data_IF_372827090778
#
_entry.id   IF_372827090778
#
_cell.length_a   1.000
_cell.length_b   1.000
_cell.length_c   1.000
_cell.angle_alpha   90.00
_cell.angle_beta   90.00
_cell.angle_gamma   90.00
#
_symmetry.space_group_name_H-M   'P 1'
#
loop_
_entity.id
_entity.type
_entity.pdbx_description
1 polymer ?
#
# COMPACT_ATOMS: atom_id res chain seq x y z
N UNK A 1 41.35 -19.28 5.08
CA UNK A 1 40.38 -19.06 4.71
C UNK A 1 40.35 -17.79 3.73
N UNK A 2 40.61 -18.04 2.67
CA UNK A 2 40.75 -16.98 1.47
C UNK A 2 39.13 -16.52 1.43
N UNK A 3 39.11 -14.82 1.48
CA UNK A 3 37.51 -14.72 1.17
C UNK A 3 37.07 -14.69 -0.24
N UNK A 4 36.18 -15.02 -0.20
CA UNK A 4 35.19 -15.37 -1.36
C UNK A 4 34.98 -14.45 -2.63
N UNK A 5 35.91 -14.76 -3.20
CA UNK A 5 35.87 -13.34 -4.29
C UNK A 5 34.41 -13.00 -4.93
N UNK A 6 33.90 -12.46 -5.08
CA UNK A 6 31.90 -12.18 -5.22
C UNK A 6 32.61 -11.97 -6.76
N UNK A 7 32.19 -12.92 -7.96
CA UNK A 7 32.51 -12.36 -9.11
C UNK A 7 31.04 -12.36 -9.42
N UNK A 8 30.23 -11.05 -9.71
CA UNK A 8 29.40 -11.22 -10.45
C UNK A 8 29.61 -11.17 -11.85
N UNK A 9 28.65 -11.48 -12.46
CA UNK A 9 28.38 -12.03 -13.73
C UNK A 9 28.55 -11.23 -15.01
N UNK A 10 29.43 -10.70 -15.70
CA UNK A 10 28.42 -9.96 -17.12
C UNK A 10 27.58 -9.36 -17.43
N UNK A 11 26.45 -10.15 -16.95
CA UNK A 11 25.09 -10.40 -17.51
C UNK A 11 23.70 -9.57 -16.23
N UNK A 12 24.68 -8.80 -15.03
CA UNK A 12 24.06 -7.72 -13.96
C UNK A 12 23.68 -9.50 -13.50
N UNK A 13 23.42 -8.63 -11.66
CA UNK A 13 23.38 -9.85 -10.42
C UNK A 13 21.41 -10.41 -10.79
N UNK A 14 21.91 -11.70 -10.66
CA UNK A 14 20.16 -12.39 -10.53
C UNK A 14 19.60 -12.27 -9.15
N UNK A 15 18.77 -11.27 -9.48
CA UNK A 15 17.64 -11.26 -8.85
C UNK A 15 17.05 -11.87 -8.83
N UNK A 16 15.71 -12.35 -7.24
CA UNK A 16 14.95 -12.97 -7.10
C UNK A 16 14.03 -11.74 -6.05
N UNK A 17 12.64 -12.36 -6.29
CA UNK A 17 11.44 -11.69 -5.05
C UNK A 17 11.20 -12.75 -4.44
N UNK A 18 11.40 -12.14 -2.97
CA UNK A 18 10.73 -12.50 -1.98
C UNK A 18 8.97 -11.91 -1.22
N UNK A 19 8.10 -12.58 -0.90
CA UNK A 19 6.98 -12.35 -0.13
C UNK A 19 6.58 -13.00 0.91
N UNK A 20 6.19 -12.63 1.38
CA UNK A 20 5.17 -13.15 2.92
C UNK A 20 4.54 -14.21 2.34
N UNK A 21 3.23 -13.90 1.96
CA UNK A 21 2.25 -14.59 0.90
C UNK A 21 1.39 -14.43 0.25
N UNK A 22 0.67 -14.69 -0.68
CA UNK A 22 -0.09 -14.41 -1.78
C UNK A 22 -1.09 -15.22 -1.88
N UNK A 23 -2.36 -14.64 -0.89
CA UNK A 23 -3.48 -15.09 -0.51
C UNK A 23 -4.34 -14.45 -0.33
N UNK A 24 -4.10 -13.56 -0.53
CA UNK A 24 -5.23 -12.00 -0.81
C UNK A 24 -5.01 -10.74 -1.91
N UNK A 25 -5.99 -10.13 -2.23
CA UNK A 25 -5.79 -8.67 -3.38
C UNK A 25 -5.98 -7.64 -2.29
N UNK A 26 -4.15 -7.67 -2.03
CA UNK A 26 -4.22 -6.51 -0.58
C UNK A 26 -2.79 -5.93 -1.88
N UNK A 27 -2.30 -4.35 -1.00
CA UNK A 27 -1.10 -3.48 -1.48
C UNK A 27 -0.12 -4.10 -1.71
N UNK A 28 0.34 -4.87 -0.55
CA UNK A 28 1.31 -5.74 -1.07
C UNK A 28 1.51 -6.69 -2.06
N UNK A 29 0.83 -7.37 -1.98
CA UNK A 29 1.05 -8.13 -3.16
C UNK A 29 0.47 -7.46 -4.83
N UNK A 30 0.01 -6.05 -4.53
CA UNK A 30 -0.45 -5.87 -5.79
C UNK A 30 1.54 -4.56 -5.85
N UNK A 31 2.12 -4.40 -4.64
CA UNK A 31 3.60 -3.87 -5.00
C UNK A 31 4.46 -5.30 -5.73
N UNK A 32 4.60 -6.33 -5.25
CA UNK A 32 5.17 -7.70 -5.62
C UNK A 32 5.02 -7.65 -7.19
N UNK A 33 3.28 -7.41 -7.89
CA UNK A 33 3.19 -7.12 -9.44
C UNK A 33 4.20 -6.00 -9.80
N UNK A 34 4.22 -5.00 -9.13
CA UNK A 34 5.22 -3.81 -9.55
C UNK A 34 6.56 -4.48 -9.62
N UNK A 35 7.09 -4.88 -8.57
CA UNK A 35 8.40 -5.69 -8.62
C UNK A 35 8.84 -6.28 -9.55
N UNK A 36 7.81 -7.56 -9.94
CA UNK A 36 7.75 -8.35 -11.32
C UNK A 36 8.45 -7.37 -12.51
N UNK A 37 7.67 -6.36 -12.51
CA UNK A 37 7.51 -5.60 -13.68
C UNK A 37 8.66 -4.93 -14.03
N UNK A 38 9.81 -4.70 -12.56
CA UNK A 38 10.65 -4.48 -12.22
C UNK A 38 12.17 -5.29 -12.90
N UNK A 39 11.23 -6.44 -12.45
CA UNK A 39 12.32 -7.83 -12.49
C UNK A 39 12.12 -8.55 -13.24
N UNK A 40 11.71 -8.43 -14.72
CA UNK A 40 10.51 -9.87 -15.33
C UNK A 40 11.15 -11.18 -15.11
N UNK A 41 12.64 -11.42 -15.04
CA UNK A 41 13.29 -12.55 -15.18
C UNK A 41 12.82 -13.27 -13.61
N UNK A 42 12.83 -12.42 -12.20
CA UNK A 42 13.19 -12.95 -11.18
C UNK A 42 11.81 -13.56 -10.51
N UNK A 43 12.47 -15.31 -10.36
CA UNK A 43 11.13 -15.76 -9.65
C UNK A 43 10.69 -15.06 -8.23
N UNK A 44 9.76 -15.39 -7.93
CA UNK A 44 8.94 -14.82 -6.84
C UNK A 44 9.00 -16.69 -5.83
N UNK A 45 9.27 -15.87 -4.49
CA UNK A 45 9.28 -17.11 -3.70
C UNK A 45 8.09 -16.45 -2.53
N UNK A 46 7.36 -17.18 -2.11
CA UNK A 46 6.96 -17.41 -0.86
C UNK A 46 6.32 -18.57 -0.04
N UNK A 47 5.98 -18.39 0.85
CA UNK A 47 5.58 -19.27 2.33
C UNK A 47 4.25 -19.44 1.75
N UNK A 48 3.33 -19.10 0.76
CA UNK A 48 2.01 -19.28 1.19
C UNK A 48 1.54 -18.48 -0.89
N UNK A 49 0.93 -19.83 -1.63
CA UNK A 49 0.24 -19.18 -2.56
C UNK A 49 -1.46 -19.61 -3.09
N UNK A 50 -2.16 -18.70 -3.14
CA UNK A 50 -3.53 -19.38 -3.50
C UNK A 50 -3.87 -18.79 -4.80
N UNK A 51 -3.52 -19.37 -5.63
CA UNK A 51 -4.00 -18.62 -7.34
C UNK A 51 -5.43 -18.27 -7.45
N UNK A 52 -6.25 -18.58 -6.61
CA UNK A 52 -7.63 -18.06 -6.78
C UNK A 52 -8.04 -16.67 -5.50
N UNK A 53 -6.98 -16.42 -4.63
CA UNK A 53 -7.56 -15.88 -3.70
C UNK A 53 -6.41 -14.80 -4.32
N UNK A 54 -5.49 -14.75 -5.00
CA UNK A 54 -5.13 -13.71 -4.90
C UNK A 54 -5.07 -12.70 -6.65
N UNK A 55 -4.07 -12.13 -7.08
CA UNK A 55 -4.35 -11.43 -8.26
C UNK A 55 -3.91 -12.22 -9.55
N UNK A 56 -4.77 -12.58 -10.64
CA UNK A 56 -4.56 -13.92 -11.42
C UNK A 56 -3.20 -13.13 -12.22
N UNK A 57 -2.70 -12.18 -12.56
CA UNK A 57 -0.94 -12.34 -12.88
C UNK A 57 -0.32 -13.10 -12.75
N UNK A 58 -0.73 -13.39 -11.69
CA UNK A 58 0.33 -14.38 -10.35
C UNK A 58 0.68 -15.93 -11.56
N UNK A 59 -0.38 -15.98 -11.37
CA UNK A 59 -0.27 -17.35 -12.56
C UNK A 59 0.59 -17.24 -13.77
N UNK A 60 1.02 -16.31 -14.26
CA UNK A 60 1.97 -16.22 -15.54
C UNK A 60 3.48 -16.27 -14.76
N UNK A 61 3.47 -16.07 -13.56
CA UNK A 61 4.81 -16.11 -13.01
C UNK A 61 5.59 -17.03 -12.96
N UNK A 62 6.61 -16.90 -12.42
CA UNK A 62 7.33 -17.94 -11.72
C UNK A 62 7.42 -18.22 -10.32
N UNK A 63 6.45 -18.51 -9.76
CA UNK A 63 6.11 -18.56 -8.33
C UNK A 63 6.37 -19.81 -7.62
N UNK A 64 7.04 -19.31 -6.62
CA UNK A 64 8.20 -21.14 -5.88
C UNK A 64 7.57 -21.11 -4.52
N UNK A 65 7.34 -22.19 -3.80
CA UNK A 65 6.22 -21.92 -2.75
C UNK A 65 7.41 -23.29 -2.03
N UNK A 66 7.28 -23.52 -0.85
CA UNK A 66 7.61 -24.47 0.16
C UNK A 66 6.67 -25.50 0.21
N UNK A 67 6.88 -27.13 0.94
CA UNK A 67 6.15 -28.03 0.83
C UNK A 67 4.85 -27.63 1.72
N UNK A 68 5.33 -26.86 2.60
CA UNK A 68 4.26 -26.24 3.48
C UNK A 68 2.92 -25.50 3.02
N UNK A 69 3.17 -24.79 1.63
CA UNK A 69 1.82 -24.92 0.31
C UNK A 69 0.56 -25.58 0.63
N UNK A 70 1.28 -26.96 0.62
CA UNK A 70 0.13 -27.88 0.53
C UNK A 70 -1.07 -28.35 1.45
N UNK A 71 -0.46 -27.32 3.05
CA UNK A 71 -1.43 -27.44 4.31
C UNK A 71 -2.93 -26.62 3.54
N UNK A 72 -4.11 -26.86 3.06
CA UNK A 72 -4.87 -25.98 2.33
C UNK A 72 -5.60 -24.96 3.57
N UNK A 73 -5.36 -25.25 5.17
CA UNK A 73 -6.05 -24.76 6.05
C UNK A 73 -5.33 -24.08 6.20
N UNK A 74 -3.88 -23.65 6.30
CA UNK A 74 -3.10 -22.52 6.24
C UNK A 74 -3.24 -21.47 5.49
N UNK A 75 -3.19 -22.41 3.99
CA UNK A 75 -3.43 -21.66 2.84
C UNK A 75 -4.49 -20.11 2.68
N UNK A 76 -5.64 -20.70 3.14
CA UNK A 76 -6.85 -20.34 3.69
C UNK A 76 -7.11 -19.65 4.47
N UNK A 77 -6.40 -19.24 5.72
CA UNK A 77 -6.34 -18.56 6.95
C UNK A 77 -4.96 -18.72 7.50
N UNK A 78 -4.11 -17.92 6.44
CA UNK A 78 -2.83 -17.55 6.96
C UNK A 78 -2.79 -17.13 8.38
N UNK A 79 -3.06 -16.69 9.24
CA UNK A 79 -3.25 -15.78 10.54
C UNK A 79 -3.44 -16.91 11.66
N UNK A 80 -4.24 -17.95 11.50
CA UNK A 80 -3.95 -18.92 12.28
C UNK A 80 -2.36 -19.75 12.03
N UNK A 81 -1.57 -19.60 11.25
CA UNK A 81 -0.56 -20.24 10.83
C UNK A 81 0.87 -19.26 11.46
N UNK A 82 0.47 -18.01 11.91
CA UNK A 82 1.28 -17.25 12.57
C UNK A 82 2.10 -17.24 13.65
N UNK A 83 1.94 -18.60 14.34
CA UNK A 83 3.02 -19.31 15.42
C UNK A 83 3.81 -20.21 15.08
N UNK A 84 3.79 -20.43 13.60
CA UNK A 84 4.92 -21.63 12.74
C UNK A 84 5.57 -20.92 11.87
N UNK A 85 4.99 -19.79 11.03
CA UNK A 85 5.60 -18.63 10.27
C UNK A 85 7.27 -18.78 10.27
N UNK A 86 7.29 -18.31 11.39
CA UNK A 86 8.92 -18.08 11.58
C UNK A 86 10.34 -19.50 11.19
N UNK A 87 9.05 -20.52 11.74
CA UNK A 87 10.02 -21.84 10.79
C UNK A 87 9.98 -22.03 9.69
N UNK A 88 8.85 -21.58 9.14
CA UNK A 88 8.23 -22.11 7.37
C UNK A 88 9.07 -21.01 6.77
N UNK A 89 9.32 -19.26 7.28
CA UNK A 89 9.91 -18.76 6.91
C UNK A 89 11.85 -19.18 6.69
N UNK A 90 12.55 -19.67 7.48
CA UNK A 90 13.89 -20.20 7.40
C UNK A 90 13.94 -21.29 7.29
N UNK A 91 12.69 -22.12 6.32
CA UNK A 91 12.93 -23.30 5.47
C UNK A 91 13.06 -23.06 4.52
N UNK A 92 12.73 -21.80 3.72
CA UNK A 92 12.51 -21.04 2.17
C UNK A 92 14.10 -21.13 1.99
N UNK A 93 14.61 -21.15 1.04
CA UNK A 93 16.23 -20.90 0.70
C UNK A 93 15.90 -20.37 -0.92
N UNK A 94 16.66 -19.27 -1.28
CA UNK A 94 16.46 -18.33 -2.35
C UNK A 94 18.15 -18.18 -3.05
N UNK A 95 18.35 -18.96 -4.00
CA UNK A 95 19.24 -18.87 -4.41
C UNK A 95 19.20 -17.86 -5.84
N UNK A 96 19.89 -16.36 -5.28
CA UNK A 96 20.10 -15.52 -6.03
C UNK A 96 21.57 -14.05 -5.42
N UNK A 97 21.88 -13.50 -6.44
CA UNK A 97 22.50 -12.46 -5.96
C UNK A 97 22.26 -11.58 -4.87
N UNK A 98 20.60 -11.55 -5.68
CA UNK A 98 20.39 -9.94 -4.57
C UNK A 98 18.22 -10.78 -4.36
N UNK A 99 18.16 -10.73 -3.10
CA UNK A 99 16.84 -11.42 -2.58
C UNK A 99 16.13 -9.78 -2.46
N UNK A 100 15.25 -9.04 -3.53
CA UNK A 100 14.50 -8.12 -3.19
C UNK A 100 13.05 -8.39 -2.37
N UNK A 101 13.18 -8.12 -1.10
CA UNK A 101 12.04 -9.12 -0.55
C UNK A 101 10.97 -8.38 0.23
N UNK A 102 9.76 -7.96 -0.22
CA UNK A 102 8.36 -7.45 0.00
C UNK A 102 7.68 -8.43 1.57
N UNK A 103 8.12 -7.10 2.32
CA UNK A 103 7.80 -8.16 3.78
C UNK A 103 6.57 -7.22 4.41
N UNK A 104 6.23 -7.93 5.37
CA UNK A 104 5.11 -7.64 6.35
C UNK A 104 5.53 -8.04 7.40
N UNK A 105 6.41 -8.97 7.48
CA UNK A 105 6.96 -9.13 9.25
C UNK A 105 7.48 -10.91 8.74
N UNK A 106 7.57 -11.16 7.61
CA UNK A 106 7.76 -12.84 7.53
C UNK A 106 9.13 -12.87 6.77
N UNK A 107 9.05 -12.50 5.36
CA UNK A 107 9.53 -13.09 4.43
C UNK A 107 11.58 -12.48 4.48
N UNK A 108 11.62 -11.37 5.24
CA UNK A 108 13.14 -10.92 5.63
C UNK A 108 13.45 -12.58 6.43
N UNK A 109 13.02 -13.25 6.95
CA UNK A 109 13.57 -14.63 7.73
C UNK A 109 14.20 -15.15 6.43
N UNK A 110 13.71 -15.41 5.17
CA UNK A 110 14.46 -16.76 3.83
C UNK A 110 15.66 -16.07 3.89
N UNK A 111 15.91 -17.15 3.64
CA UNK A 111 17.38 -18.29 3.98
C UNK A 111 18.24 -17.62 2.23
N UNK A 112 19.20 -17.12 2.43
CA UNK A 112 19.88 -16.64 1.11
C UNK A 112 21.45 -16.69 1.20
N UNK A 113 22.63 -17.35 0.17
CA UNK A 113 23.94 -16.91 -0.05
C UNK A 113 23.70 -15.57 -0.39
N UNK A 114 22.72 -14.52 -1.02
CA UNK A 114 23.49 -13.60 -1.65
C UNK A 114 22.74 -12.14 -0.57
N UNK A 115 22.89 -10.96 -0.88
CA UNK A 115 22.24 -9.81 -0.33
C UNK A 115 20.84 -9.73 -0.21
N UNK A 116 20.27 -9.41 0.67
CA UNK A 116 18.95 -8.97 1.38
C UNK A 116 18.73 -7.66 1.40
N UNK A 117 17.54 -7.19 -0.11
CA UNK A 117 17.21 -6.11 -0.10
C UNK A 117 15.49 -6.26 0.57
N UNK A 118 15.31 -5.33 2.00
CA UNK A 118 14.17 -5.31 2.34
C UNK A 118 13.01 -4.45 2.25
N UNK A 119 12.26 -4.29 1.39
CA UNK A 119 11.21 -3.58 0.85
C UNK A 119 10.11 -3.60 2.30
N UNK A 120 10.24 -3.09 3.41
CA UNK A 120 9.47 -2.66 3.86
C UNK A 120 7.88 -2.32 3.83
N UNK A 121 6.57 -3.41 3.88
CA UNK A 121 5.35 -2.95 4.04
C UNK A 121 5.09 -1.83 5.55
N UNK A 122 5.20 -2.58 6.47
CA UNK A 122 5.29 -2.37 7.75
C UNK A 122 5.97 -3.60 8.53
N UNK A 123 6.64 -2.86 9.97
CA UNK A 123 7.09 -4.05 10.55
C UNK A 123 5.81 -4.56 11.09
N UNK A 124 5.54 -5.59 11.46
CA UNK A 124 4.94 -7.16 11.92
C UNK A 124 3.98 -6.09 12.76
N UNK A 125 2.15 -6.11 12.01
CA UNK A 125 0.99 -5.10 13.15
C UNK A 125 0.73 -5.99 13.63
N UNK A 126 0.82 -7.29 13.39
CA UNK A 126 0.25 -7.91 14.90
C UNK A 126 1.12 -8.22 15.87
N UNK A 127 2.39 -7.93 15.57
CA UNK A 127 3.42 -7.84 17.00
C UNK A 127 3.40 -6.69 17.51
N UNK A 128 4.05 -5.40 16.41
CA UNK A 128 4.46 -4.22 16.78
C UNK A 128 2.58 -3.23 17.50
N UNK A 129 2.21 -3.52 16.63
CA UNK A 129 0.56 -2.73 16.58
C UNK A 129 -0.78 -3.34 17.08
N UNK A 130 -0.20 -4.41 18.36
CA UNK A 130 -1.27 -5.29 18.46
C UNK A 130 -2.77 -4.59 19.10
N UNK A 131 -2.72 -3.74 19.16
CA UNK A 131 -4.18 -3.05 20.12
C UNK A 131 -5.02 -2.73 18.81
N UNK A 132 -4.59 -2.19 18.16
CA UNK A 132 -4.43 -1.77 16.75
C UNK A 132 -5.41 -2.67 15.42
N UNK A 133 -4.41 -3.88 15.77
CA UNK A 133 -4.72 -5.15 14.46
C UNK A 133 -5.37 -5.58 14.97
N UNK A 134 -5.59 -6.22 16.36
CA UNK A 134 -6.66 -7.22 16.87
C UNK A 134 -8.06 -6.47 17.15
N UNK A 135 -8.30 -5.23 17.16
CA UNK A 135 -9.55 -4.84 17.83
C UNK A 135 -10.13 -4.73 19.08
N UNK A 136 -11.01 -4.50 19.59
CA UNK A 136 -11.98 -4.85 20.15
C UNK A 136 -12.19 -6.10 20.71
N UNK A 137 -12.51 -6.85 19.40
CA UNK A 137 -13.56 -7.80 19.62
C UNK A 137 -12.82 -8.91 19.62
N UNK A 138 -11.47 -8.93 19.48
CA UNK A 138 -10.50 -9.84 19.61
C UNK A 138 -10.61 -11.21 20.35
N UNK A 139 -10.50 -12.53 19.29
CA UNK A 139 -10.64 -14.03 20.34
C UNK A 139 -9.42 -13.84 21.76
N UNK A 140 -10.24 -13.69 22.89
CA UNK A 140 -9.31 -13.92 23.86
C UNK A 140 -8.35 -14.53 24.13
N UNK A 141 -8.23 -16.09 23.62
CA UNK A 141 -7.38 -17.23 23.55
C UNK A 141 -6.27 -16.67 22.34
N UNK A 142 -6.79 -16.01 21.06
CA UNK A 142 -5.13 -16.15 19.99
C UNK A 142 -4.81 -14.40 21.20
N UNK A 143 -5.74 -13.97 21.69
CA UNK A 143 -4.61 -12.48 22.34
C UNK A 143 -3.70 -13.22 23.67
N UNK A 144 -4.38 -13.81 24.42
CA UNK A 144 -3.65 -14.53 25.43
C UNK A 144 -1.93 -15.14 24.56
N UNK A 145 -2.26 -16.17 23.71
CA UNK A 145 -1.23 -16.83 22.92
C UNK A 145 -0.48 -15.73 22.65
N UNK A 146 -0.92 -14.99 21.85
CA UNK A 146 0.28 -13.88 21.21
C UNK A 146 1.12 -13.19 22.29
N UNK A 147 0.83 -12.83 23.00
CA UNK A 147 1.06 -12.61 24.78
C UNK A 147 2.09 -12.95 24.93
N UNK A 148 1.84 -14.26 25.01
CA UNK A 148 2.90 -15.37 25.72
C UNK A 148 4.32 -15.40 24.94
N UNK A 149 4.00 -15.63 23.40
CA UNK A 149 4.58 -15.79 22.21
C UNK A 149 5.44 -14.12 21.69
N UNK A 150 4.81 -13.23 21.99
CA UNK A 150 5.59 -11.70 21.57
C UNK A 150 6.82 -11.87 21.61
N UNK A 151 7.43 -11.74 23.15
CA UNK A 151 8.74 -11.66 23.34
C UNK A 151 10.10 -12.35 22.31
N UNK A 152 9.38 -13.60 22.28
CA UNK A 152 10.50 -14.83 21.78
C UNK A 152 9.99 -14.03 19.78
N UNK A 153 8.81 -14.03 19.46
CA UNK A 153 8.62 -13.17 18.20
C UNK A 153 9.34 -12.60 17.60
N UNK A 154 9.14 -10.98 18.76
CA UNK A 154 10.06 -9.71 18.62
C UNK A 154 11.25 -10.19 18.53
N UNK A 155 11.91 -10.89 19.68
CA UNK A 155 13.12 -11.16 19.61
C UNK A 155 13.77 -11.79 17.99
N UNK A 156 13.35 -12.82 17.19
CA UNK A 156 13.23 -13.44 15.97
C UNK A 156 13.23 -11.94 14.76
N UNK A 157 11.78 -11.94 14.89
CA UNK A 157 11.83 -10.41 14.55
C UNK A 157 13.08 -9.60 13.99
N UNK A 158 13.23 -8.82 14.85
CA UNK A 158 14.57 -7.96 14.95
C UNK A 158 15.62 -8.50 14.65
N UNK A 159 16.03 -9.79 14.75
CA UNK A 159 17.60 -10.56 14.49
C UNK A 159 17.28 -10.67 13.03
N UNK A 160 15.89 -11.33 12.69
CA UNK A 160 16.60 -11.54 10.98
C UNK A 160 16.26 -10.12 10.20
N UNK A 161 15.24 -8.71 10.94
CA UNK A 161 15.52 -7.59 10.51
C UNK A 161 17.03 -6.74 10.16
N UNK A 162 18.11 -7.26 11.07
CA UNK A 162 19.17 -6.70 11.43
C UNK A 162 20.58 -7.54 10.88
N UNK A 163 19.68 -9.02 10.44
CA UNK A 163 20.45 -9.61 9.44
C UNK A 163 20.49 -9.43 7.66
N UNK A 164 19.64 -8.49 7.57
CA UNK A 164 19.76 -8.15 6.47
C UNK A 164 20.47 -6.89 5.50
N UNK A 165 20.82 -6.48 4.25
CA UNK A 165 21.65 -5.90 4.19
C UNK A 165 21.20 -4.26 3.94
N UNK A 166 19.97 -4.13 3.28
CA UNK A 166 19.33 -3.00 3.15
C UNK A 166 18.37 -3.11 3.36
N UNK A 167 17.52 -1.48 3.95
CA UNK A 167 15.58 -1.26 4.50
C UNK A 167 15.53 -0.45 3.32
N UNK A 168 14.61 -0.88 2.80
CA UNK A 168 13.36 0.22 1.78
C UNK A 168 12.12 0.49 2.74
N UNK A 169 12.13 1.79 2.91
CA UNK A 169 10.82 1.56 3.79
C UNK A 169 9.24 2.03 2.05
N UNK A 170 8.25 1.87 2.18
CA UNK A 170 6.82 2.99 1.23
C UNK A 170 6.60 3.59 1.98
N UNK A 171 6.66 4.35 2.86
CA UNK A 171 6.48 5.91 3.13
C UNK A 171 7.23 6.60 4.64
N UNK A 172 7.17 7.33 4.73
CA UNK A 172 7.59 8.42 5.66
C UNK A 172 7.67 7.53 6.99
N UNK A 173 6.11 7.46 7.29
CA UNK A 173 5.00 6.75 7.99
C UNK A 173 6.27 5.52 8.95
N UNK A 174 6.64 4.36 7.92
CA UNK A 174 6.70 3.23 7.29
C UNK A 174 8.18 3.11 8.07
N UNK A 175 8.92 4.28 7.62
CA UNK A 175 10.65 4.81 7.81
C UNK A 175 10.82 5.10 9.60
N UNK A 176 9.94 6.15 10.00
CA UNK A 176 9.94 5.82 11.54
C UNK A 176 9.39 4.51 12.15
N UNK A 177 8.57 3.77 11.97
CA UNK A 177 8.21 2.59 12.40
C UNK A 177 9.72 1.30 12.35
N UNK A 178 9.93 1.44 11.40
CA UNK A 178 10.80 0.69 10.83
C UNK A 178 12.02 1.10 12.28
N UNK A 179 12.37 2.56 12.34
CA UNK A 179 13.87 2.67 13.25
C UNK A 179 13.12 1.96 14.93
N UNK A 180 11.74 2.98 14.79
CA UNK A 180 11.57 2.60 16.34
C UNK A 180 11.40 0.82 16.07
N UNK A 181 11.38 -0.24 15.98
CA UNK A 181 11.42 -1.83 16.21
C UNK A 181 12.88 -2.24 15.91
N UNK A 182 13.71 -1.34 15.19
CA UNK A 182 14.45 -2.15 14.53
C UNK A 182 15.87 -1.59 14.73
N UNK A 183 15.68 -0.17 14.68
CA UNK A 183 16.61 0.78 15.04
C UNK A 183 17.29 1.39 13.76
N UNK A 184 16.84 0.65 12.57
CA UNK A 184 17.66 0.95 10.76
C UNK A 184 16.90 2.35 10.46
N UNK A 185 17.66 2.97 10.09
CA UNK A 185 17.44 3.93 8.73
C UNK A 185 17.06 3.50 7.52
N UNK A 186 15.97 3.38 7.57
CA UNK A 186 15.40 2.82 6.32
C UNK A 186 15.71 3.98 5.28
N UNK A 187 16.29 3.88 3.71
CA UNK A 187 15.49 4.63 2.43
C UNK A 187 14.54 4.64 2.08
N UNK A 188 13.90 5.53 1.29
CA UNK A 188 12.46 5.73 1.36
C UNK A 188 12.33 5.36 -0.47
N UNK A 189 11.04 4.35 -0.74
CA UNK A 189 10.68 3.90 -1.83
C UNK A 189 9.90 3.71 -1.93
N UNK A 190 8.74 5.19 -2.58
CA UNK A 190 7.58 4.73 -2.85
C UNK A 190 6.70 3.81 -3.60
N UNK A 191 5.85 2.70 -3.30
CA UNK A 191 4.94 2.40 -3.91
C UNK A 191 4.28 2.81 -5.56
N UNK A 192 4.24 2.75 -6.35
CA UNK A 192 3.74 3.04 -7.69
C UNK A 192 1.89 3.39 -7.56
N UNK A 193 1.46 4.82 -8.29
CA UNK A 193 0.29 4.21 -8.54
C UNK A 193 -0.18 3.41 -9.50
N UNK A 194 -1.18 2.17 -8.70
CA UNK A 194 -1.30 0.98 -9.31
C UNK A 194 -2.57 0.89 -10.06
N UNK A 195 -3.13 1.99 -10.74
CA UNK A 195 -4.09 1.61 -11.82
C UNK A 195 -3.76 2.85 -12.53
N UNK A 196 -3.01 2.35 -14.47
CA UNK A 196 -2.95 2.86 -15.69
C UNK A 196 -4.95 2.84 -15.39
N UNK A 197 -4.82 4.35 -16.45
CA UNK A 197 -6.24 4.25 -16.82
C UNK A 197 -6.74 3.14 -18.05
N UNK A 198 -8.28 3.13 -17.08
CA UNK A 198 -8.72 2.15 -18.06
C UNK A 198 -8.84 1.99 -19.51
N UNK A 199 -8.88 1.45 -20.39
CA UNK A 199 -8.75 1.77 -21.86
C UNK A 199 -9.76 1.91 -22.44
N UNK A 200 -11.10 1.53 -21.73
CA UNK A 200 -12.21 2.09 -22.27
C UNK A 200 -13.12 2.98 -20.60
N UNK A 201 -13.81 4.00 -20.77
CA UNK A 201 -13.96 5.15 -20.01
C UNK A 201 -15.74 4.78 -19.28
N UNK A 202 -16.09 4.70 -18.87
CA UNK A 202 -17.40 4.67 -19.11
C UNK A 202 -18.43 5.65 -17.70
N UNK A 203 -19.12 6.12 -18.41
CA UNK A 203 -20.30 7.18 -17.54
C UNK A 203 -21.08 6.21 -16.87
N UNK A 204 -21.35 6.80 -15.49
CA UNK A 204 -22.06 5.90 -15.04
C UNK A 204 -23.64 6.88 -14.59
N UNK A 205 -24.95 6.16 -15.27
CA UNK A 205 -25.91 6.47 -15.10
C UNK A 205 -26.81 7.31 -14.61
N UNK A 206 -26.67 6.38 -12.94
CA UNK A 206 -26.85 7.16 -11.62
C UNK A 206 -26.51 8.11 -11.31
N UNK A 207 -25.33 8.45 -11.49
CA UNK A 207 -24.50 9.70 -11.27
C UNK A 207 -24.66 10.85 -12.23
N UNK A 208 -24.96 10.23 -13.54
CA UNK A 208 -25.13 11.80 -14.29
C UNK A 208 -26.51 12.42 -14.77
N UNK A 209 -27.17 10.97 -14.20
CA UNK A 209 -28.84 11.44 -14.03
C UNK A 209 -29.20 12.38 -12.86
N UNK A 210 -28.16 12.01 -11.50
CA UNK A 210 -28.60 12.85 -10.30
C UNK A 210 -27.55 14.58 -10.27
N UNK A 211 -26.73 14.26 -11.22
CA UNK A 211 -26.58 15.83 -12.00
C UNK A 211 -27.11 16.34 -12.52
N UNK A 212 -28.22 16.26 -13.27
CA UNK A 212 -29.18 16.34 -14.55
C UNK A 212 -28.31 17.25 -15.57
N UNK A 213 -27.43 16.03 -16.13
CA UNK A 213 -27.08 16.03 -17.90
C UNK A 213 -25.58 15.88 -17.47
N UNK A 214 -24.59 15.93 -18.35
CA UNK A 214 -23.48 15.75 -18.50
C UNK A 214 -22.66 16.48 -17.74
N UNK A 215 -22.41 15.82 -16.51
CA UNK A 215 -21.60 16.75 -15.67
C UNK A 215 -20.65 17.27 -15.97
N UNK A 216 -20.46 18.70 -15.58
CA UNK A 216 -19.11 19.50 -16.03
C UNK A 216 -18.14 19.06 -15.12
N UNK A 217 -17.05 18.95 -15.76
CA UNK A 217 -15.77 18.92 -15.33
C UNK A 217 -16.42 19.59 -13.94
N UNK A 218 -15.44 18.54 -12.37
CA UNK A 218 -15.80 19.27 -11.47
C UNK A 218 -17.22 19.88 -10.48
N UNK A 219 -18.23 18.80 -10.87
CA UNK A 219 -19.47 19.19 -10.76
C UNK A 219 -19.52 18.17 -9.19
N UNK A 220 -18.76 17.29 -8.62
CA UNK A 220 -18.99 16.61 -7.28
C UNK A 220 -17.17 16.44 -6.85
N UNK A 221 -17.45 16.27 -5.53
CA UNK A 221 -16.14 15.28 -4.61
C UNK A 221 -16.36 14.29 -4.65
N UNK A 222 -14.87 13.26 -4.77
CA UNK A 222 -15.08 11.89 -4.71
C UNK A 222 -14.69 11.47 -3.61
N UNK A 223 -14.87 10.55 -2.60
CA UNK A 223 -14.37 9.12 -1.95
C UNK A 223 -14.33 7.99 -2.46
N UNK A 224 -13.16 7.40 -2.54
CA UNK A 224 -13.23 6.12 -3.07
C UNK A 224 -12.22 5.24 -1.68
N UNK A 225 -12.64 4.65 -0.85
CA UNK A 225 -12.73 3.95 -0.02
C UNK A 225 -13.35 2.61 0.59
N UNK A 226 -12.63 1.63 1.27
CA UNK A 226 -13.09 0.42 1.97
C UNK A 226 -13.90 1.18 3.15
N UNK A 227 -14.95 1.08 3.01
CA UNK A 227 -16.17 1.76 4.47
C UNK A 227 -15.96 1.17 5.90
N UNK A 228 -14.13 0.95 6.63
CA UNK A 228 -14.24 0.71 7.49
C UNK A 228 -13.90 2.13 8.62
N UNK A 229 -13.96 1.78 9.41
CA UNK A 229 -14.46 3.11 11.25
C UNK A 229 -13.67 4.08 10.86
N UNK A 230 -11.92 3.51 10.85
CA UNK A 230 -10.47 4.11 10.89
C UNK A 230 -10.90 4.87 9.26
N UNK A 231 -11.41 4.88 8.65
CA UNK A 231 -11.66 5.96 7.65
C UNK A 231 -12.60 6.90 7.56
N UNK A 232 -12.96 7.08 8.59
CA UNK A 232 -13.98 7.96 8.53
C UNK A 232 -14.48 8.96 7.52
N UNK A 233 -15.61 7.56 6.45
CA UNK A 233 -16.36 8.39 5.76
C UNK A 233 -17.14 9.12 6.08
N UNK A 234 -17.75 8.66 7.30
CA UNK A 234 -18.90 9.32 8.28
C UNK A 234 -18.94 11.02 8.77
N UNK A 235 -17.51 11.35 8.48
CA UNK A 235 -17.41 12.66 8.93
C UNK A 235 -17.84 13.53 7.87
N UNK A 236 -16.73 12.87 6.90
CA UNK A 236 -17.00 13.66 5.16
C UNK A 236 -18.39 13.41 4.71
N UNK A 237 -19.34 12.46 4.63
CA UNK A 237 -21.10 12.71 4.21
C UNK A 237 -21.71 13.52 5.53
N UNK A 238 -21.39 13.81 6.65
CA UNK A 238 -21.95 14.74 7.55
C UNK A 238 -21.40 16.04 7.02
N UNK A 239 -19.98 16.37 6.49
CA UNK A 239 -20.32 17.80 6.27
C UNK A 239 -20.42 17.96 5.10
N UNK A 240 -21.03 17.50 4.54
CA UNK A 240 -22.40 17.88 3.07
C UNK A 240 -23.62 18.03 3.68
N UNK A 241 -23.92 17.85 4.76
CA UNK A 241 -24.79 17.56 5.25
C UNK A 241 -25.45 18.96 5.48
N UNK A 242 -26.63 19.86 4.38
CA UNK A 242 -27.08 21.28 4.32
C UNK A 242 -26.19 22.61 3.51
N UNK A 243 -25.55 21.58 2.45
CA UNK A 243 -24.50 21.97 1.36
C UNK A 243 -25.54 21.90 0.56
N UNK A 244 -24.47 22.70 -0.69
CA UNK A 244 -25.31 22.73 -2.55
C UNK A 244 -24.06 21.91 -2.68
N UNK A 245 -23.00 21.54 -1.92
CA UNK A 245 -21.59 20.95 -2.61
C UNK A 245 -22.16 18.79 -2.76
N UNK A 246 -21.85 18.64 -4.05
CA UNK A 246 -22.12 17.07 -4.40
C UNK A 246 -21.07 16.13 -3.59
N UNK A 247 -21.24 14.34 -3.47
CA UNK A 247 -20.45 14.02 -2.58
C UNK A 247 -20.56 12.78 -3.83
N UNK A 248 -19.91 12.20 -3.90
CA UNK A 248 -20.05 10.75 -4.61
C UNK A 248 -19.18 10.05 -3.93
N UNK A 249 -19.76 9.04 -2.84
CA UNK A 249 -18.59 7.61 -2.26
C UNK A 249 -19.05 6.69 -2.64
N UNK A 250 -17.57 5.99 -3.41
CA UNK A 250 -17.48 4.81 -3.90
C UNK A 250 -16.63 3.79 -2.90
N UNK A 251 -17.23 2.96 -2.67
CA UNK A 251 -16.55 1.87 -1.59
C UNK A 251 -18.01 0.49 -1.00
N UNK A 252 -17.15 -0.12 -0.21
CA UNK A 252 -17.81 -1.26 0.31
C UNK A 252 -17.67 -1.82 2.05
N UNK A 253 -17.90 -1.85 2.84
CA UNK A 253 -17.67 -2.39 4.40
C UNK A 253 -19.04 -2.38 5.27
N UNK A 254 -18.43 -2.58 6.73
CA UNK A 254 -19.51 -2.91 7.54
C UNK A 254 -20.50 -0.94 7.91
N UNK A 255 -19.68 -0.21 7.50
CA UNK A 255 -20.06 1.08 7.38
C UNK A 255 -21.27 1.50 6.67
N UNK A 256 -21.29 0.84 5.77
CA UNK A 256 -22.17 1.06 4.43
C UNK A 256 -23.83 1.52 4.64
N UNK A 257 -23.83 0.81 5.83
CA UNK A 257 -25.84 0.89 6.28
C UNK A 257 -25.60 2.26 7.18
N UNK A 258 -24.65 2.55 7.85
CA UNK A 258 -24.68 3.45 8.58
C UNK A 258 -24.93 4.22 8.13
N UNK A 259 -23.60 4.88 6.66
CA UNK A 259 -23.53 6.02 6.11
C UNK A 259 -24.57 6.22 4.92
N UNK A 260 -25.42 5.18 4.45
CA UNK A 260 -26.94 5.31 3.66
C UNK A 260 -27.81 5.85 4.86
N UNK A 261 -27.80 5.40 6.31
CA UNK A 261 -28.77 6.42 7.05
C UNK A 261 -28.43 8.20 7.39
N UNK A 262 -27.33 8.20 6.81
CA UNK A 262 -27.00 9.59 7.56
C UNK A 262 -26.75 10.67 6.67
N UNK A 263 -26.59 10.09 4.96
CA UNK A 263 -26.44 10.59 4.00
C UNK A 263 -27.28 11.37 3.48
N UNK A 264 -27.57 12.84 3.25
CA UNK A 264 -28.66 13.59 2.40
C UNK A 264 -28.31 13.47 0.88
N UNK A 265 -29.74 14.55 -0.18
CA UNK A 265 -29.84 13.64 -1.03
C UNK A 265 -28.65 13.91 -2.32
N UNK A 266 -27.51 14.76 -1.33
CA UNK A 266 -26.95 15.39 -2.21
C UNK A 266 -25.35 14.71 -1.82
N UNK A 267 -25.55 13.49 -1.72
CA UNK A 267 -24.57 12.29 -1.35
C UNK A 267 -25.27 10.75 -2.38
N UNK A 268 -24.34 10.80 -3.24
CA UNK A 268 -24.36 9.24 -3.93
C UNK A 268 -23.44 8.12 -3.53
N UNK A 269 -23.82 7.26 -3.09
CA UNK A 269 -23.04 5.89 -2.75
C UNK A 269 -22.91 5.05 -3.42
N UNK A 270 -21.89 4.25 -4.25
CA UNK A 270 -21.57 3.05 -5.31
C UNK A 270 -20.71 2.21 -4.40
N UNK A 271 -21.24 1.01 -5.40
CA UNK A 271 -20.33 -0.17 -4.77
C UNK A 271 -19.78 -1.05 -6.20
N UNK A 272 -18.81 -1.62 -6.08
CA UNK A 272 -18.34 -2.27 -7.60
C UNK A 272 -18.42 -2.17 -8.47
N UNK A 273 -18.26 -1.07 -8.96
CA UNK A 273 -17.54 -0.36 -10.38
C UNK A 273 -16.78 -1.06 -11.24
N UNK A 274 -17.07 -1.08 -12.17
CA UNK A 274 -16.04 -1.40 -13.05
C UNK A 274 -14.75 -0.21 -13.32
N UNK A 275 -13.51 -0.59 -13.65
CA UNK A 275 -12.37 0.16 -13.33
C UNK A 275 -12.96 1.17 -14.64
N UNK A 276 -13.51 0.81 -15.64
CA UNK A 276 -13.98 2.58 -16.64
C UNK A 276 -14.82 3.67 -15.49
N UNK A 277 -15.71 2.91 -14.94
CA UNK A 277 -16.57 4.05 -14.20
C UNK A 277 -15.99 4.33 -13.51
N UNK A 278 -14.46 3.55 -12.30
CA UNK A 278 -14.25 4.12 -11.28
C UNK A 278 -13.27 5.27 -12.14
N UNK A 279 -12.39 5.36 -13.44
CA UNK A 279 -11.79 6.02 -14.21
C UNK A 279 -12.58 7.11 -14.66
N UNK A 280 -14.12 7.48 -14.63
CA UNK A 280 -14.93 7.97 -15.33
C UNK A 280 -14.82 9.22 -14.03
N UNK A 281 -14.96 8.67 -12.72
CA UNK A 281 -15.61 9.53 -11.65
C UNK A 281 -14.08 10.20 -11.06
N UNK A 282 -12.69 9.50 -11.13
CA UNK A 282 -11.94 10.23 -10.97
C UNK A 282 -11.42 11.61 -12.07
N UNK A 283 -11.77 11.10 -13.02
CA UNK A 283 -11.36 12.46 -14.40
C UNK A 283 -12.63 13.52 -13.96
N UNK A 284 -13.97 13.13 -13.76
CA UNK A 284 -14.66 14.55 -13.33
C UNK A 284 -14.95 14.63 -12.20
N UNK A 285 -14.59 13.82 -10.98
CA UNK A 285 -14.94 14.86 -9.52
C UNK A 285 -13.88 16.37 -10.05
N UNK A 286 -14.51 16.65 -8.86
CA UNK A 286 -13.46 18.01 -8.21
C UNK A 286 -12.24 18.15 -7.63
N UNK A 287 -12.53 17.25 -6.86
CA UNK A 287 -11.41 17.13 -5.97
C UNK A 287 -11.89 15.12 -5.44
N UNK A 288 -10.99 14.98 -5.06
CA UNK A 288 -10.55 13.28 -3.81
C UNK A 288 -10.97 13.96 -2.42
N UNK A 289 -11.76 13.41 -1.64
CA UNK A 289 -11.14 13.49 -0.06
C UNK A 289 -10.78 12.42 0.75
N UNK A 290 -10.31 12.40 1.35
CA UNK A 290 -9.45 11.50 2.45
C UNK A 290 -9.77 11.70 3.95
N UNK A 291 -10.15 10.89 4.77
CA UNK A 291 -9.98 11.50 6.15
C UNK A 291 -9.45 10.65 7.02
N UNK A 292 -8.74 9.54 6.45
CA UNK A 292 -8.15 8.23 6.89
C UNK A 292 -6.95 8.35 7.53
N UNK A 293 -6.72 7.02 8.44
CA UNK A 293 -5.78 7.36 9.40
C UNK A 293 -4.61 6.13 8.19
N UNK A 294 -3.97 6.77 6.96
CA UNK A 294 -3.25 5.94 6.23
C UNK A 294 -1.72 5.89 6.56
N UNK A 295 -1.01 4.49 6.07
CA UNK A 295 0.19 4.50 6.07
C UNK A 295 1.44 5.36 4.94
N UNK A 296 0.45 4.86 3.73
CA UNK A 296 0.99 5.32 2.65
C UNK A 296 -0.11 6.38 1.52
N UNK A 297 -1.62 6.14 1.55
CA UNK A 297 -2.57 6.69 0.98
C UNK A 297 -2.69 6.85 -0.47
N UNK A 298 -3.42 6.10 -1.30
CA UNK A 298 -2.77 5.70 -3.05
C UNK A 298 -4.40 6.64 -3.54
N UNK A 299 -5.04 7.09 -2.94
CA UNK A 299 -5.96 7.40 -3.77
C UNK A 299 -6.12 9.01 -4.05
N UNK A 300 -5.16 9.68 -3.16
CA UNK A 300 -4.68 11.20 -3.72
C UNK A 300 -3.83 11.03 -4.89
N UNK A 301 -2.98 10.02 -5.33
CA UNK A 301 -2.06 10.13 -6.55
C UNK A 301 -3.23 9.21 -7.48
N UNK A 302 -4.35 8.54 -7.60
CA UNK A 302 -4.91 8.06 -8.28
C UNK A 302 -6.00 9.12 -9.11
N UNK A 303 -5.96 9.76 -8.02
CA UNK A 303 -6.61 11.14 -9.05
C UNK A 303 -5.88 11.79 -9.45
N UNK A 304 -5.05 12.27 -8.76
CA UNK A 304 -3.79 12.94 -9.40
C UNK A 304 -3.18 13.14 -10.47
N UNK A 305 -3.47 11.86 -11.08
CA UNK A 305 -3.12 11.25 -12.49
C UNK A 305 -4.09 11.67 -13.69
N UNK A 306 -5.27 12.05 -13.41
CA UNK A 306 -6.70 12.84 -13.64
C UNK A 306 -5.75 14.30 -13.81
N UNK A 307 -4.45 15.43 -12.77
CA UNK A 307 -4.90 16.05 -12.80
C UNK A 307 -5.98 17.10 -11.34
N UNK A 308 -6.62 15.77 -10.75
CA UNK A 308 -7.38 16.05 -9.65
C UNK A 308 -6.61 16.55 -8.21
N UNK A 309 -7.01 17.47 -7.67
CA UNK A 309 -6.47 17.55 -6.10
C UNK A 309 -7.25 17.28 -5.16
N UNK A 310 -6.71 16.74 -4.09
CA UNK A 310 -7.01 16.03 -2.54
C UNK A 310 -7.23 16.97 -1.73
N UNK A 311 -8.30 16.57 -0.88
CA UNK A 311 -8.50 17.37 0.69
C UNK A 311 -8.20 16.21 1.67
N UNK A 312 -7.18 15.75 2.32
CA UNK A 312 -6.91 14.81 3.21
C UNK A 312 -6.47 15.31 4.58
N UNK A 313 -6.58 14.39 5.66
CA UNK A 313 -6.48 14.54 6.74
C UNK A 313 -5.00 14.58 6.79
N UNK A 314 -4.53 15.44 7.74
CA UNK A 314 -2.96 15.89 7.34
C UNK A 314 -2.09 14.85 8.36
N UNK A 315 -2.23 13.39 8.25
CA UNK A 315 -1.44 12.06 8.43
C UNK A 315 -1.09 11.48 7.36
N UNK A 316 0.05 10.48 8.03
CA UNK A 316 0.56 9.14 7.49
C UNK A 316 1.19 9.44 6.23
N UNK A 317 0.83 8.78 5.53
CA UNK A 317 1.14 8.78 3.90
C UNK A 317 0.20 9.42 3.34
N UNK A 318 -0.45 10.39 3.88
CA UNK A 318 -1.25 11.69 2.58
C UNK A 318 0.64 13.06 3.02
N UNK A 319 1.18 12.90 3.92
CA UNK A 319 2.15 14.04 4.08
C UNK A 319 3.04 13.46 3.04
N UNK A 320 3.42 12.17 2.13
CA UNK A 320 4.16 12.03 1.47
C UNK A 320 3.67 12.20 0.17
N UNK A 321 2.21 11.87 -0.48
CA UNK A 321 1.56 11.45 -1.36
C UNK A 321 0.82 12.83 -1.94
N UNK A 322 0.56 13.96 -1.45
CA UNK A 322 0.07 15.16 -1.49
C UNK A 322 1.27 16.53 -1.15
N UNK A 323 1.57 17.23 -2.37
CA UNK A 323 2.53 18.53 -1.77
C UNK A 323 1.46 19.26 -1.85
N UNK A 324 1.61 19.86 -0.82
CA UNK A 324 0.20 21.00 0.10
C UNK A 324 0.23 22.38 -0.87
N UNK A 325 -0.95 22.88 -1.28
CA UNK A 325 -1.28 24.42 -2.41
C UNK A 325 -0.58 23.12 -3.70
N UNK A 326 -0.40 22.20 -3.94
CA UNK A 326 0.46 21.93 -5.35
C UNK A 326 -0.55 21.04 -5.78
N UNK A 327 -0.53 20.09 -4.93
CA UNK A 327 -1.44 18.31 -5.23
C UNK A 327 -2.79 18.23 -4.54
N UNK A 328 -2.93 19.16 -3.22
CA UNK A 328 -4.15 19.74 -2.47
C UNK A 328 -3.87 20.32 -0.97
N UNK A 329 -4.46 20.11 -0.41
CA UNK A 329 -4.73 20.28 0.64
C UNK A 329 -4.81 19.80 1.72
N UNK A 330 -4.81 20.44 3.10
CA UNK A 330 -4.79 18.99 4.82
C UNK A 330 -6.10 19.60 5.62
N UNK A 331 -6.64 18.89 5.91
CA UNK A 331 -7.44 19.05 7.35
C UNK A 331 -7.13 18.59 8.87
N UNK A 332 -7.27 19.32 9.74
CA UNK A 332 -6.11 18.92 10.97
C UNK A 332 -6.72 17.23 12.04
N UNK A 333 -8.13 17.56 11.80
CA UNK A 333 -9.00 16.12 12.62
C UNK A 333 -10.29 15.84 11.41
N UNK A 334 -10.19 14.01 11.94
CA UNK A 334 -11.21 13.51 11.04
C UNK A 334 -12.63 13.82 11.10
N UNK A 335 -12.98 15.11 11.66
CA UNK A 335 -14.44 16.02 11.98
C UNK A 335 -15.03 16.31 11.16
N UNK A 336 -16.61 16.29 11.49
CA UNK A 336 -17.73 17.20 9.87
C UNK A 336 -17.20 18.65 10.01
N UNK A 337 -16.51 19.27 11.13
CA UNK A 337 -16.38 20.43 10.98
C UNK A 337 -15.15 20.96 10.40
N UNK A 338 -13.47 20.11 10.91
CA UNK A 338 -12.85 20.20 9.96
C UNK A 338 -12.59 20.09 8.27
N UNK A 339 -13.38 19.21 8.19
CA UNK A 339 -13.54 18.96 6.98
C UNK A 339 -14.36 19.56 6.01
N UNK A 340 -15.91 20.71 6.14
CA UNK A 340 -16.05 21.63 6.20
C UNK A 340 -15.54 22.71 6.08
N UNK A 341 -14.99 23.08 6.98
CA UNK A 341 -14.09 24.10 6.87
C UNK A 341 -12.84 23.98 5.74
N UNK A 342 -12.48 22.62 5.25
CA UNK A 342 -11.11 22.60 4.63
C UNK A 342 -11.86 22.85 3.31
N UNK A 343 -12.74 22.28 2.75
CA UNK A 343 -14.00 22.22 1.72
C UNK A 343 -13.69 23.88 1.59
N UNK A 344 -14.61 24.78 2.38
CA UNK A 344 -14.53 26.08 2.67
C UNK A 344 -13.37 26.58 2.02
N UNK A 345 -12.04 26.47 2.36
CA UNK A 345 -11.00 26.96 2.05
C UNK A 345 -10.80 26.61 0.23
N UNK A 346 -10.62 25.68 0.66
CA UNK A 346 -10.32 24.43 -1.02
C UNK A 346 -10.82 25.02 -2.04
N UNK A 347 -12.40 25.84 -2.11
CA UNK A 347 -13.23 26.46 -3.02
C UNK A 347 -12.33 27.63 -3.35
N UNK A 348 -11.95 28.63 -2.53
CA UNK A 348 -11.01 29.36 -2.35
C UNK A 348 -9.64 29.68 -3.18
N UNK A 349 -9.03 28.41 -3.63
CA UNK A 349 -7.96 28.07 -3.99
C UNK A 349 -8.15 27.52 -5.56
N UNK A 350 -7.58 28.02 -6.42
CA UNK A 350 -6.71 27.00 -7.49
C UNK A 350 -5.67 26.42 -7.88
N UNK A 351 -6.32 24.99 -8.52
CA UNK A 351 -5.14 23.89 -8.65
C UNK A 351 -4.76 24.08 -9.43
N UNK A 352 -3.31 24.25 -10.30
CA UNK A 352 -3.57 23.54 -11.88
C UNK A 352 -3.45 22.35 -12.14
N UNK A 353 -4.02 21.62 -12.98
CA UNK A 353 -4.36 20.25 -13.14
C UNK A 353 -2.52 19.50 -13.68
N UNK A 354 -1.77 20.89 -13.99
CA UNK A 354 -0.32 20.25 -15.08
C UNK A 354 0.36 19.92 -13.83
N UNK A 355 0.64 20.45 -12.69
CA UNK A 355 1.40 20.74 -11.50
C UNK A 355 0.85 19.50 -11.07
N UNK A 356 -0.65 19.33 -10.63
CA UNK A 356 -0.74 17.73 -9.68
C UNK A 356 -0.61 17.12 -10.64
N UNK A 357 -0.55 16.86 -12.00
CA UNK A 357 0.18 15.33 -13.01
C UNK A 357 1.83 15.41 -12.78
N UNK A 358 2.45 16.67 -12.69
CA UNK A 358 3.72 16.69 -12.87
C UNK A 358 4.09 15.94 -10.96
N UNK A 359 3.50 16.33 -10.40
CA UNK A 359 3.89 16.21 -9.24
C UNK A 359 3.42 14.47 -8.83
N UNK A 360 2.38 13.94 -9.71
CA UNK A 360 2.11 12.94 -9.19
C UNK A 360 3.01 11.66 -9.96
N UNK A 361 3.85 12.26 -11.29
CA UNK A 361 4.64 11.51 -12.10
C UNK A 361 5.70 10.71 -11.02
N UNK A 362 6.68 11.49 -10.55
CA UNK A 362 7.00 10.83 -9.21
C UNK A 362 7.10 9.40 -8.56
N UNK A 363 5.49 8.99 -8.23
CA UNK A 363 4.66 8.01 -8.62
C UNK A 363 4.72 6.95 -9.18
N UNK A 364 5.81 7.29 -10.44
CA UNK A 364 5.43 5.95 -11.80
C UNK A 364 5.79 4.76 -11.60
N UNK A 365 5.18 3.65 -11.94
CA UNK A 365 5.94 2.46 -12.36
C UNK A 365 7.54 2.86 -12.39
N UNK A 366 7.84 3.66 -13.38
CA UNK A 366 8.72 4.04 -14.16
C UNK A 366 10.31 4.29 -12.92
N UNK A 367 9.34 5.56 -12.09
CA UNK A 367 10.56 5.40 -11.13
C UNK A 367 10.41 4.72 -10.14
N UNK A 368 9.40 3.67 -9.68
CA UNK A 368 10.05 2.44 -8.56
C UNK A 368 10.80 2.22 -9.38
N UNK A 369 10.78 1.36 -10.60
CA UNK A 369 11.45 0.18 -11.49
C UNK A 369 12.78 1.00 -10.82
N UNK A 370 13.09 2.29 -11.31
CA UNK A 370 14.48 2.99 -11.33
C UNK A 370 15.30 3.09 -10.32
N UNK A 371 14.19 3.61 -8.78
CA UNK A 371 14.92 3.46 -7.50
C UNK A 371 15.15 1.80 -7.11
N UNK A 372 14.17 0.73 -7.29
CA UNK A 372 14.91 -0.35 -7.14
C UNK A 372 15.90 -1.05 -7.82
N UNK A 373 15.97 -0.78 -9.02
CA UNK A 373 17.44 -1.19 -9.98
C UNK A 373 18.23 -0.67 -8.94
N UNK A 374 18.45 0.97 -8.96
CA UNK A 374 19.99 1.75 -8.11
C UNK A 374 19.90 1.10 -6.71
N UNK A 375 18.85 0.59 -6.08
CA UNK A 375 18.88 -0.08 -4.32
C UNK A 375 19.59 -1.36 -4.70
N UNK A 376 19.43 -2.12 -6.15
CA UNK A 376 20.18 -3.41 -6.21
C UNK A 376 21.79 -2.93 -6.72
N UNK A 377 21.89 -1.96 -7.86
CA UNK A 377 23.19 -1.87 -8.01
C UNK A 377 24.32 -1.21 -6.96
N UNK A 378 23.30 -0.82 -5.92
CA UNK A 378 24.58 -0.11 -4.91
C UNK A 378 24.65 -1.52 -4.05
N UNK A 379 24.22 -2.33 -3.80
CA UNK A 379 24.20 -3.38 -2.70
C UNK A 379 25.28 -4.71 -3.65
N UNK A 380 25.30 -4.65 -4.86
CA UNK A 380 26.21 -5.41 -5.76
C UNK A 380 27.52 -4.80 -6.25
N UNK A 381 27.93 -3.08 -5.92
CA UNK A 381 28.76 -2.18 -6.31
C UNK A 381 29.57 -3.31 -5.96
N UNK A 382 30.97 -3.28 -6.33
CA UNK A 382 32.16 -3.37 -5.58
C UNK A 382 32.83 -2.75 -4.54
N UNK A 383 32.45 -3.30 -3.22
CA UNK A 383 33.09 -2.27 -2.23
C UNK A 383 34.27 -1.09 -2.75
N UNK A 384 34.45 0.10 -2.34
CA UNK A 384 35.57 0.81 -2.75
C UNK A 384 36.26 0.59 -1.68
N UNK A 385 37.18 -0.49 -1.38
CA UNK A 385 38.37 -0.32 -0.37
C UNK A 385 38.85 0.91 -0.42
N UNK A 386 38.58 1.84 0.34
CA UNK A 386 39.18 2.58 0.88
C UNK A 386 40.76 1.99 1.42
N UNK A 387 41.83 2.47 0.68
CA UNK A 387 43.08 2.17 0.63
C UNK A 387 43.34 3.65 1.84
N UNK A 388 43.45 3.49 2.73
CA UNK A 388 44.50 5.00 3.94
C UNK A 388 45.16 4.00 4.14
#
# INVERSE_FOLDING_TARGET
>A
MQPAQDTFSAAGPRVAIAHDYLTQLGGAEKTVLNMSRAFPDAPIYTMLYDPDATFPEFRDLDVRVPLFNKVKPFRRHHRAALPILPLVARSVFVDADVVLTSSSGWAHGFRTNGRKLIYCHSPARWLYQREAYLGANGNTAARLGLKVAAPYLKSWDRREALSSDRYLANSTAIKGRIFDAYGIDADIVFPPVSKPPAAHVESIPEVTNWLRGDAPDDAFYLVVSRLLPYKNVDAIVRAFAGTDRRLVVVGHGPQAEHLRQIKTDNVVMLSHLSDGALTWLYKNCRAIIAASYEDYGLTPLEAGVWGKPAVALRFGGFLDTILEDVSGMYFDAPTSPAVADALDRFESMEFDPDKVRRHVRQFSQQSFAEQLHGAVDQLTAPAFVNRV
#
